data_IF_116111417785
#
_entry.id   IF_116111417785
#
_cell.length_a   1.000
_cell.length_b   1.000
_cell.length_c   1.000
_cell.angle_alpha   90.00
_cell.angle_beta   90.00
_cell.angle_gamma   90.00
#
_symmetry.space_group_name_H-M   'P 1'
#
loop_
_entity.id
_entity.type
_entity.pdbx_description
1 polymer ?
#
# COMPACT_ATOMS: atom_id res chain seq x y z
N UNK A 1 21.21 -2.18 1.31
CA UNK A 1 20.27 -1.34 1.18
C UNK A 1 19.02 -1.33 1.71
N UNK A 2 18.51 -2.63 2.03
CA UNK A 2 17.13 -3.17 2.68
C UNK A 2 16.72 -2.67 3.94
N UNK A 3 17.51 -2.59 4.66
CA UNK A 3 17.82 -2.36 6.18
C UNK A 3 17.16 -0.66 6.26
N UNK A 4 18.35 0.46 5.64
CA UNK A 4 17.86 1.29 5.49
C UNK A 4 16.38 2.26 5.18
N UNK A 5 15.89 1.13 3.93
CA UNK A 5 14.92 1.98 3.52
C UNK A 5 13.64 1.37 4.59
N UNK A 6 13.90 0.31 4.93
CA UNK A 6 12.65 -0.47 6.67
C UNK A 6 13.08 0.99 7.46
N UNK A 7 14.30 1.09 7.98
CA UNK A 7 14.22 2.54 8.89
C UNK A 7 13.40 3.31 8.29
N UNK A 8 13.68 4.05 7.41
CA UNK A 8 13.16 5.44 6.70
C UNK A 8 11.79 5.37 6.54
N UNK A 9 11.35 4.36 6.13
CA UNK A 9 9.48 4.25 6.62
C UNK A 9 8.94 3.87 7.50
N UNK A 10 10.17 3.18 9.00
CA UNK A 10 9.58 3.32 9.92
C UNK A 10 9.89 4.74 10.72
N UNK A 11 10.84 5.32 10.61
CA UNK A 11 10.80 6.70 11.24
C UNK A 11 9.79 7.77 11.23
N UNK A 12 9.05 7.80 10.22
CA UNK A 12 8.02 8.42 10.10
C UNK A 12 6.68 7.72 10.60
N UNK A 13 6.69 6.99 10.65
CA UNK A 13 5.01 6.37 11.58
C UNK A 13 5.60 6.43 13.18
N UNK A 14 6.93 6.80 13.72
CA UNK A 14 7.15 7.24 14.96
C UNK A 14 6.57 8.60 15.50
N UNK A 15 6.12 9.50 14.26
CA UNK A 15 5.51 10.28 14.61
C UNK A 15 4.65 10.28 15.34
N UNK A 16 3.56 9.27 15.28
CA UNK A 16 2.53 9.22 15.92
C UNK A 16 2.65 8.25 17.49
N UNK A 17 3.84 8.40 18.15
CA UNK A 17 4.40 7.93 19.40
C UNK A 17 3.18 8.45 20.67
N UNK A 18 2.57 7.78 21.36
CA UNK A 18 1.94 9.22 22.38
C UNK A 18 0.56 9.08 21.96
N UNK A 19 0.31 9.01 20.88
CA UNK A 19 -1.06 8.84 20.52
C UNK A 19 -1.75 7.79 21.09
N UNK A 20 -2.93 7.67 20.98
CA UNK A 20 -4.03 6.46 21.39
C UNK A 20 -4.26 5.95 19.70
N UNK A 21 -4.74 4.46 19.26
CA UNK A 21 -5.07 4.15 18.53
C UNK A 21 -6.59 4.73 17.41
N UNK A 22 -7.40 5.08 18.63
CA UNK A 22 -8.63 5.58 18.06
C UNK A 22 -8.25 7.39 17.59
N UNK A 23 -7.40 7.94 18.60
CA UNK A 23 -6.67 9.66 17.56
C UNK A 23 -6.30 9.77 15.73
N UNK A 24 -5.38 8.43 15.78
CA UNK A 24 -4.95 8.00 14.75
C UNK A 24 -5.55 7.36 13.89
N UNK A 25 -6.99 6.59 14.61
CA UNK A 25 -7.67 6.51 13.24
C UNK A 25 -8.59 7.23 12.84
N UNK A 26 -9.02 8.05 13.52
CA UNK A 26 -8.89 9.83 12.89
C UNK A 26 -9.23 10.63 12.39
N UNK A 27 -7.31 10.96 12.24
CA UNK A 27 -6.66 11.72 11.62
C UNK A 27 -6.81 10.78 10.30
N UNK A 28 -6.72 9.59 10.37
CA UNK A 28 -6.15 8.94 9.23
C UNK A 28 -7.49 9.27 8.46
N UNK A 29 -8.42 8.99 8.60
CA UNK A 29 -10.16 9.07 7.86
C UNK A 29 -10.91 10.30 6.91
N UNK A 30 -10.05 11.17 8.29
CA UNK A 30 -10.44 12.95 8.09
C UNK A 30 -9.61 13.49 6.68
N UNK A 31 -8.34 13.00 6.91
CA UNK A 31 -7.17 13.30 5.85
C UNK A 31 -7.75 12.70 4.05
N UNK A 32 -8.12 10.88 4.72
CA UNK A 32 -8.54 10.40 3.65
C UNK A 32 -9.41 10.93 2.55
N UNK A 33 -10.12 11.07 3.20
CA UNK A 33 -11.79 11.84 2.76
C UNK A 33 -11.15 13.24 2.24
N UNK A 34 -10.06 14.33 3.03
CA UNK A 34 -10.18 15.65 2.77
C UNK A 34 -9.23 15.42 1.01
N UNK A 35 -8.41 14.22 1.30
CA UNK A 35 -7.95 14.04 -0.03
C UNK A 35 -8.47 13.84 -1.18
N UNK A 36 -9.41 12.29 -1.10
CA UNK A 36 -10.38 12.24 -1.69
C UNK A 36 -11.04 13.50 -2.49
N UNK A 37 -11.38 14.01 -1.93
CA UNK A 37 -12.40 15.28 -2.40
C UNK A 37 -11.79 16.23 -2.87
N UNK A 38 -10.11 16.47 -2.32
CA UNK A 38 -9.41 17.92 -3.06
C UNK A 38 -9.18 17.36 -4.51
N UNK A 39 -8.76 18.37 -5.49
CA UNK A 39 -8.15 18.47 -6.73
C UNK A 39 -6.80 17.90 -6.56
N UNK A 40 -6.68 17.04 -7.51
CA UNK A 40 -5.07 16.55 -7.91
C UNK A 40 -4.29 17.28 -7.89
N UNK A 41 -3.26 17.56 -7.54
CA UNK A 41 -2.18 18.36 -8.00
C UNK A 41 -1.04 18.18 -6.78
N UNK A 42 -0.01 19.50 -6.70
CA UNK A 42 1.18 19.40 -5.59
C UNK A 42 0.37 20.54 -4.99
N UNK A 43 1.40 20.46 -3.60
CA UNK A 43 1.22 21.74 -2.45
C UNK A 43 2.93 21.96 -2.24
N UNK A 44 2.93 23.26 -1.62
CA UNK A 44 4.27 23.29 -1.26
C UNK A 44 4.52 23.59 0.52
N UNK A 45 5.57 22.62 0.92
CA UNK A 45 5.82 22.76 2.28
C UNK A 45 7.55 23.25 2.68
N UNK A 46 7.37 24.21 3.21
CA UNK A 46 8.76 24.80 2.35
C UNK A 46 9.22 24.92 1.35
N UNK A 47 10.63 24.10 0.96
CA UNK A 47 11.27 24.06 -0.26
C UNK A 47 10.84 22.61 -1.11
N UNK A 48 9.59 22.14 -0.67
CA UNK A 48 9.45 21.03 -0.77
C UNK A 48 8.15 21.04 -1.39
N UNK A 49 8.17 20.53 -2.72
CA UNK A 49 6.70 20.21 -3.47
C UNK A 49 6.32 18.77 -3.33
N UNK A 50 4.87 18.38 -2.48
CA UNK A 50 4.28 17.37 -2.38
C UNK A 50 2.99 16.84 -2.70
N UNK A 51 2.80 15.23 -3.33
CA UNK A 51 1.35 15.35 -3.97
C UNK A 51 0.52 15.88 -3.34
N UNK A 52 -0.21 16.06 -3.63
CA UNK A 52 -1.84 16.38 -2.87
C UNK A 52 -3.34 15.42 -4.02
N UNK A 53 -4.30 14.74 -3.54
CA UNK A 53 -5.04 14.70 -3.70
C UNK A 53 -4.83 13.12 -3.94
N UNK A 54 -6.07 12.04 -3.85
CA UNK A 54 -5.92 10.63 -3.78
C UNK A 54 -6.80 10.55 -4.61
N UNK A 55 -6.63 9.31 -5.59
CA UNK A 55 -8.09 9.09 -6.78
C UNK A 55 -7.90 7.27 -6.21
N UNK A 56 -8.72 6.42 -6.86
CA UNK A 56 -8.61 5.21 -7.62
C UNK A 56 -7.86 5.04 -8.78
N UNK A 57 -7.18 3.41 -8.81
CA UNK A 57 -7.00 3.53 -10.45
C UNK A 57 -8.36 2.65 -10.75
N UNK A 58 -9.27 2.94 -12.26
CA UNK A 58 -10.29 2.20 -12.44
C UNK A 58 -10.14 -0.01 -12.47
N UNK A 59 -9.21 -0.15 -12.97
CA UNK A 59 -8.65 -1.29 -13.28
C UNK A 59 -8.29 -1.92 -12.06
N UNK A 60 -7.83 -1.63 -11.12
CA UNK A 60 -7.61 -2.09 -9.92
C UNK A 60 -9.02 -2.54 -9.34
N UNK A 61 -10.10 -1.72 -9.37
CA UNK A 61 -11.24 -1.20 -8.71
C UNK A 61 -12.28 -2.58 -9.32
N UNK A 62 -11.98 -2.78 -10.63
CA UNK A 62 -12.85 -3.58 -11.19
C UNK A 62 -12.15 -5.12 -11.13
N UNK A 63 -10.94 -5.46 -11.20
CA UNK A 63 -10.40 -6.26 -10.55
C UNK A 63 -10.45 -6.94 -9.08
N UNK A 64 -10.20 -5.73 -8.40
CA UNK A 64 -10.96 -6.14 -6.63
C UNK A 64 -12.77 -6.65 -6.69
N UNK A 65 -13.48 -6.03 -7.59
CA UNK A 65 -14.47 -6.60 -7.67
C UNK A 65 -14.77 -7.63 -8.33
N UNK A 66 -14.17 -8.06 -9.38
CA UNK A 66 -14.35 -9.48 -10.07
C UNK A 66 -13.35 -10.72 -9.23
N UNK A 67 -12.68 -10.02 -8.48
CA UNK A 67 -11.72 -11.38 -7.20
C UNK A 67 -12.85 -11.47 -6.58
N UNK A 68 -13.77 -10.17 -5.72
CA UNK A 68 -14.87 -10.36 -4.49
C UNK A 68 -15.79 -11.59 -5.14
N UNK A 69 -16.00 -11.35 -6.09
CA UNK A 69 -17.64 -12.07 -6.94
C UNK A 69 -16.71 -13.96 -6.83
N UNK A 70 -15.57 -13.93 -6.76
CA UNK A 70 -14.92 -15.54 -6.93
C UNK A 70 -14.56 -15.95 -5.75
N UNK A 71 -14.87 -15.50 -4.74
CA UNK A 71 -14.54 -15.26 -3.32
C UNK A 71 -13.17 -15.56 -3.33
N UNK A 72 -12.40 -14.84 -3.68
CA UNK A 72 -10.38 -14.87 -3.56
C UNK A 72 -10.65 -13.77 -1.91
N UNK A 73 -9.85 -14.66 -1.36
CA UNK A 73 -9.52 -13.69 0.09
C UNK A 73 -8.47 -12.84 -0.39
N UNK A 74 -8.81 -11.68 -0.02
CA UNK A 74 -7.79 -10.46 -0.92
C UNK A 74 -7.15 -9.46 0.74
N UNK A 75 -5.88 -9.25 0.12
CA UNK A 75 -4.93 -9.27 1.56
C UNK A 75 -4.09 -7.61 1.15
N UNK A 76 -4.04 -6.45 1.44
CA UNK A 76 -2.96 -5.37 1.13
C UNK A 76 -1.87 -5.63 2.13
N UNK A 77 -0.94 -5.10 1.42
CA UNK A 77 0.49 -5.46 2.32
C UNK A 77 1.23 -4.22 1.69
N UNK A 78 1.35 -3.39 2.58
CA UNK A 78 1.64 -1.94 2.35
C UNK A 78 3.11 -1.37 2.86
N UNK A 79 3.98 -0.59 2.59
CA UNK A 79 4.87 -0.10 3.15
C UNK A 79 4.68 1.36 4.18
N UNK A 80 3.80 1.88 3.86
CA UNK A 80 3.04 2.71 4.25
C UNK A 80 2.66 2.69 5.96
N UNK A 81 1.74 3.91 6.63
CA UNK A 81 1.18 3.06 8.07
C UNK A 81 -0.35 2.22 7.69
N UNK A 82 -0.34 1.19 9.39
CA UNK A 82 -1.58 0.79 8.96
C UNK A 82 -2.68 1.62 8.55
N UNK A 83 -2.46 3.04 9.62
CA UNK A 83 -4.06 3.30 9.95
C UNK A 83 -4.27 4.20 8.63
N UNK A 84 -3.25 4.69 7.89
CA UNK A 84 -3.47 5.49 6.68
C UNK A 84 -3.79 4.61 5.40
N UNK A 85 -3.23 3.59 5.42
CA UNK A 85 -3.78 2.27 4.45
C UNK A 85 -5.05 1.82 4.54
N UNK A 86 -5.62 1.45 6.06
CA UNK A 86 -7.10 1.09 6.43
C UNK A 86 -8.06 2.26 6.20
N UNK A 87 -7.51 3.46 6.00
CA UNK A 87 -8.56 4.47 6.12
C UNK A 87 -9.30 4.67 4.25
N UNK A 88 -8.26 4.15 3.62
CA UNK A 88 -8.23 4.05 2.26
C UNK A 88 -9.10 2.78 1.63
N UNK A 89 -8.66 1.56 2.31
CA UNK A 89 -9.20 0.28 2.05
C UNK A 89 -10.57 0.29 2.40
N UNK A 90 -11.20 0.76 3.69
CA UNK A 90 -12.62 0.85 4.08
C UNK A 90 -13.06 1.59 2.88
N UNK A 91 -13.17 2.68 2.05
CA UNK A 91 -13.50 3.32 1.06
C UNK A 91 -14.02 2.07 0.29
N UNK A 92 -13.25 1.20 0.00
CA UNK A 92 -13.34 0.27 -1.52
C UNK A 92 -14.02 -1.51 -0.37
N UNK A 93 -14.33 -1.74 0.77
CA UNK A 93 -14.57 -2.38 1.43
C UNK A 93 -13.55 -3.69 1.59
N UNK A 94 -11.92 -3.11 2.02
CA UNK A 94 -11.61 -3.98 2.23
C UNK A 94 -11.32 -3.88 4.07
N UNK A 95 -11.54 -4.88 4.55
CA UNK A 95 -11.63 -5.02 6.24
C UNK A 95 -10.10 -5.25 7.22
N UNK A 96 -10.02 -4.48 8.12
CA UNK A 96 -8.80 -3.89 8.56
C UNK A 96 -7.85 -5.10 9.13
N UNK A 97 -8.66 -6.12 9.51
CA UNK A 97 -7.43 -7.29 9.76
C UNK A 97 -7.36 -7.96 8.02
N UNK A 98 -7.50 -7.69 7.11
CA UNK A 98 -7.05 -7.78 5.92
C UNK A 98 -5.71 -6.96 5.39
N UNK A 99 -5.58 -5.70 5.85
CA UNK A 99 -4.74 -4.72 5.51
C UNK A 99 -3.60 -4.81 6.79
N UNK A 100 -1.96 -5.37 6.25
CA UNK A 100 -0.75 -5.01 6.66
C UNK A 100 0.02 -4.01 6.14
N UNK A 101 0.13 -2.86 6.90
CA UNK A 101 1.22 -1.52 6.97
C UNK A 101 1.76 -1.94 8.06
N UNK A 102 2.62 -0.63 8.45
CA UNK A 102 3.91 -0.75 9.43
C UNK A 102 3.08 -0.16 10.93
N UNK A 103 3.13 -0.87 11.64
CA UNK A 103 2.40 -0.57 12.82
C UNK A 103 3.61 -0.38 14.14
N UNK A 104 2.86 0.24 14.85
CA UNK A 104 3.57 0.30 16.24
C UNK A 104 3.24 -0.34 17.24
N UNK A 105 3.86 -0.63 18.83
CA UNK A 105 3.60 -2.07 19.68
C UNK A 105 2.83 -1.03 20.37
N UNK A 106 1.67 -0.95 21.12
CA UNK A 106 0.36 -0.18 21.96
C UNK A 106 1.38 -0.50 23.53
N UNK A 107 1.16 0.52 24.30
CA UNK A 107 1.60 0.31 25.91
C UNK A 107 0.60 1.01 26.21
N UNK A 108 0.13 0.90 27.61
CA UNK A 108 -1.03 1.90 28.34
C UNK A 108 -1.91 2.81 27.60
N UNK A 109 -2.63 2.08 26.11
CA UNK A 109 -3.84 2.97 25.75
C UNK A 109 -2.93 3.82 24.38
N UNK A 110 -1.59 3.80 24.65
CA UNK A 110 -0.99 4.26 23.35
C UNK A 110 0.27 3.46 22.63
N UNK A 111 0.30 4.40 21.37
CA UNK A 111 1.75 3.87 20.67
C UNK A 111 2.90 4.43 21.06
N UNK A 112 4.03 3.42 21.42
CA UNK A 112 5.07 3.32 21.58
C UNK A 112 5.94 3.60 20.57
N UNK A 113 7.11 4.29 20.84
CA UNK A 113 7.76 3.85 19.55
C UNK A 113 8.54 3.33 18.35
N UNK A 114 8.21 1.93 19.37
CA UNK A 114 8.52 0.51 19.17
C UNK A 114 8.06 -0.49 17.97
N UNK A 115 8.29 -0.20 16.37
CA UNK A 115 7.88 -0.63 15.57
C UNK A 115 7.70 -2.26 15.73
N UNK A 116 6.10 -2.49 15.59
CA UNK A 116 5.86 -4.17 15.09
C UNK A 116 6.69 -4.84 14.35
N UNK A 117 7.30 -6.30 14.20
CA UNK A 117 7.40 -7.03 13.20
C UNK A 117 6.70 -7.75 12.83
N UNK A 118 6.84 -8.34 11.56
CA UNK A 118 7.64 -7.96 11.17
C UNK A 118 7.41 -6.79 9.93
N UNK A 119 8.19 -5.37 9.83
CA UNK A 119 8.36 -4.29 9.24
C UNK A 119 7.74 -4.47 7.64
N UNK A 120 6.54 -4.07 6.76
CA UNK A 120 6.37 -4.83 5.98
C UNK A 120 6.84 -3.60 4.57
N UNK A 121 8.14 -4.17 4.49
CA UNK A 121 8.77 -3.27 3.58
C UNK A 121 9.51 -4.38 2.74
N UNK A 122 9.60 -4.07 1.65
CA UNK A 122 10.64 -5.52 1.04
C UNK A 122 10.44 -6.42 1.40
N UNK A 123 10.90 -7.57 1.28
CA UNK A 123 11.33 -9.06 2.18
C UNK A 123 10.34 -9.18 3.37
N UNK A 124 10.41 -7.63 3.91
CA UNK A 124 9.30 -7.84 5.23
C UNK A 124 7.92 -8.08 5.07
N UNK A 125 7.80 -7.65 3.52
CA UNK A 125 5.86 -8.12 3.11
C UNK A 125 5.94 -9.25 3.09
N UNK A 126 6.82 -10.05 2.26
CA UNK A 126 6.20 -11.52 2.81
C UNK A 126 6.27 -12.03 3.66
N UNK A 127 6.73 -12.03 4.44
CA UNK A 127 6.99 -11.87 5.86
C UNK A 127 5.63 -11.33 7.21
N UNK A 128 5.72 -10.56 6.74
CA UNK A 128 4.42 -9.85 7.42
C UNK A 128 2.69 -10.97 6.47
N UNK A 129 2.56 -11.05 5.30
CA UNK A 129 2.02 -11.91 4.95
C UNK A 129 1.69 -13.34 5.11
N UNK A 130 2.61 -14.09 5.29
CA UNK A 130 3.37 -15.43 5.91
C UNK A 130 2.59 -15.73 7.37
N UNK A 131 2.85 -14.41 8.34
CA UNK A 131 2.07 -14.36 9.55
C UNK A 131 0.91 -14.77 9.68
N UNK A 132 -0.21 -14.63 8.42
CA UNK A 132 -1.68 -14.80 8.19
C UNK A 132 -2.22 -15.36 7.26
N UNK A 133 -1.35 -16.22 6.29
CA UNK A 133 -1.87 -17.01 5.11
C UNK A 133 -0.52 -18.23 5.13
N UNK A 134 -0.70 -19.76 4.73
CA UNK A 134 -0.09 -20.32 4.79
C UNK A 134 0.49 -20.78 3.44
N UNK A 135 -0.77 -19.72 2.13
CA UNK A 135 0.12 -20.26 1.10
C UNK A 135 0.35 -18.65 0.51
N UNK A 136 1.14 -19.13 -1.09
CA UNK A 136 1.82 -17.84 -1.24
C UNK A 136 0.27 -17.26 -2.07
N UNK A 137 0.22 -16.22 -2.44
CA UNK A 137 -0.67 -15.50 -3.20
C UNK A 137 -0.91 -15.92 -4.35
N UNK A 138 -1.83 -16.35 -5.14
CA UNK A 138 -2.03 -16.81 -6.40
C UNK A 138 -1.87 -15.54 -7.95
N UNK A 139 -2.12 -14.57 -7.35
CA UNK A 139 -2.27 -12.93 -7.54
C UNK A 139 -1.54 -12.03 -6.87
N UNK A 140 -0.58 -11.31 -7.27
CA UNK A 140 0.14 -10.07 -6.67
C UNK A 140 -0.02 -8.85 -7.68
N UNK A 141 -0.32 -7.79 -7.21
CA UNK A 141 -0.68 -6.91 -7.96
C UNK A 141 0.09 -5.49 -7.46
N UNK A 142 0.77 -4.86 -7.59
CA UNK A 142 1.70 -3.67 -7.36
C UNK A 142 2.21 -2.84 -8.48
N UNK A 143 2.46 -1.11 -7.98
CA UNK A 143 3.16 -0.58 -8.97
C UNK A 143 5.10 -0.26 -8.48
N UNK A 144 5.31 -1.05 -7.43
CA UNK A 144 6.50 -0.47 -7.11
C UNK A 144 7.75 -1.86 -7.29
N UNK A 145 8.94 -1.42 -7.37
CA UNK A 145 9.90 -2.47 -7.49
C UNK A 145 10.24 -2.66 -6.08
N UNK A 146 9.62 -1.88 -5.09
CA UNK A 146 9.96 -2.22 -3.95
C UNK A 146 9.11 -3.37 -3.31
N UNK A 147 8.24 -3.75 -4.63
CA UNK A 147 7.46 -4.62 -3.90
C UNK A 147 7.67 -6.43 -5.06
N UNK A 148 8.86 -6.20 -5.61
CA UNK A 148 9.79 -7.40 -6.08
C UNK A 148 9.53 -8.54 -5.55
N UNK A 149 9.87 -8.59 -3.95
CA UNK A 149 9.92 -10.00 -3.00
C UNK A 149 8.37 -10.50 -3.08
N UNK A 150 6.93 -9.68 -2.95
CA UNK A 150 6.06 -10.16 -3.37
C UNK A 150 5.40 -10.87 -5.22
N UNK A 151 5.95 -9.88 -5.90
CA UNK A 151 5.65 -10.55 -7.44
C UNK A 151 6.87 -11.88 -7.27
N UNK A 152 8.16 -12.07 -6.76
CA UNK A 152 8.85 -13.73 -6.57
C UNK A 152 7.74 -14.19 -6.19
N UNK A 153 7.12 -13.80 -4.56
CA UNK A 153 6.49 -14.85 -3.76
C UNK A 153 5.08 -15.28 -4.52
N UNK A 154 4.70 -14.68 -5.64
CA UNK A 154 3.08 -14.92 -6.46
C UNK A 154 3.49 -16.73 -6.91
N UNK A 155 1.97 -17.45 -6.20
CA UNK A 155 2.22 -18.30 -6.74
C UNK A 155 2.30 -18.72 -8.84
N UNK A 156 1.10 -17.61 -8.60
CA UNK A 156 0.93 -17.64 -10.18
C UNK A 156 0.98 -16.08 -10.82
N UNK A 157 0.24 -15.40 -10.95
CA UNK A 157 -0.41 -13.88 -11.81
C UNK A 157 0.42 -13.05 -11.05
N UNK A 158 1.40 -12.03 -12.16
CA UNK A 158 2.11 -11.25 -11.41
C UNK A 158 1.46 -9.59 -12.41
N UNK A 159 0.51 -8.92 -11.55
CA UNK A 159 -0.09 -7.73 -12.26
C UNK A 159 0.68 -6.47 -12.11
N UNK A 160 1.64 -5.47 -12.57
CA UNK A 160 2.16 -4.71 -12.63
C UNK A 160 1.24 -3.53 -13.30
N UNK A 161 1.27 -2.48 -12.52
CA UNK A 161 0.26 -1.61 -12.55
C UNK A 161 1.50 -0.70 -12.76
N UNK A 162 1.25 0.27 -14.14
CA UNK A 162 2.64 1.17 -14.38
C UNK A 162 1.37 3.02 -14.44
N UNK A 163 1.45 2.70 -12.64
CA UNK A 163 1.50 4.22 -12.08
C UNK A 163 2.27 5.21 -12.20
N UNK A 164 3.25 5.13 -11.96
CA UNK A 164 5.03 5.73 -11.29
C UNK A 164 5.57 6.05 -12.88
N UNK A 165 6.17 7.22 -13.01
CA UNK A 165 6.52 7.86 -14.05
C UNK A 165 8.11 7.78 -13.59
N UNK A 166 8.59 6.35 -14.58
CA UNK A 166 10.20 6.38 -14.02
C UNK A 166 10.98 5.23 -14.93
N UNK A 167 11.99 4.56 -14.18
CA UNK A 167 12.61 3.76 -15.57
C UNK A 167 11.85 2.76 -15.67
N UNK A 168 12.27 1.89 -16.47
CA UNK A 168 11.47 0.60 -16.74
C UNK A 168 11.74 -0.72 -15.74
N UNK A 169 10.65 -0.84 -15.25
CA UNK A 169 10.04 -1.96 -14.04
C UNK A 169 11.14 -2.81 -14.37
N UNK A 170 11.08 -3.88 -15.13
CA UNK A 170 11.53 -5.08 -15.98
C UNK A 170 13.44 -4.60 -15.79
N UNK A 171 13.82 -3.70 -16.10
CA UNK A 171 15.06 -3.37 -16.52
C UNK A 171 15.92 -3.48 -14.96
N UNK A 172 15.51 -2.42 -14.13
CA UNK A 172 15.08 -2.03 -13.07
C UNK A 172 15.37 -3.17 -11.77
N UNK A 173 14.25 -4.38 -12.43
CA UNK A 173 14.39 -5.35 -11.39
C UNK A 173 15.07 -6.47 -11.78
N UNK A 174 15.71 -6.25 -12.83
CA UNK A 174 17.03 -7.29 -13.58
C UNK A 174 15.34 -8.61 -13.82
N UNK A 175 13.96 -8.47 -14.22
CA UNK A 175 13.30 -9.40 -14.59
C UNK A 175 13.11 -9.56 -16.00
N UNK A 176 13.07 -10.65 -16.67
CA UNK A 176 12.65 -11.22 -17.82
C UNK A 176 11.21 -11.15 -17.23
N UNK A 177 10.39 -11.02 -18.65
CA UNK A 177 8.66 -11.25 -18.59
C UNK A 177 8.44 -12.87 -19.17
N UNK A 178 8.04 -13.44 -18.50
CA UNK A 178 7.33 -14.52 -18.79
C UNK A 178 5.93 -14.26 -18.83
N UNK A 179 4.84 -15.33 -19.16
CA UNK A 179 3.94 -15.63 -19.67
C UNK A 179 2.77 -15.35 -17.93
N UNK A 180 3.77 -15.53 -17.38
CA UNK A 180 3.06 -14.94 -15.89
C UNK A 180 3.18 -13.11 -15.40
N UNK A 181 3.11 -12.73 -16.46
CA UNK A 181 3.02 -11.16 -16.24
C UNK A 181 2.52 -10.59 -17.01
N UNK A 182 0.97 -10.07 -16.13
CA UNK A 182 0.17 -8.86 -17.13
C UNK A 182 0.79 -7.46 -16.53
N UNK A 183 0.87 -6.65 -17.19
CA UNK A 183 1.03 -5.46 -17.37
C UNK A 183 0.24 -4.28 -17.56
N UNK A 184 -0.65 -3.32 -17.00
CA UNK A 184 -1.42 -1.99 -17.30
C UNK A 184 -0.50 -1.02 -17.78
N UNK A 185 -0.40 -0.95 -18.79
CA UNK A 185 0.73 0.12 -19.18
C UNK A 185 0.25 1.34 -19.02
N UNK A 186 -1.33 1.61 -19.06
CA UNK A 186 -1.81 3.04 -19.15
C UNK A 186 -3.13 2.68 -18.10
N UNK A 187 -2.92 2.82 -16.92
CA UNK A 187 -3.85 2.93 -15.63
C UNK A 187 -4.62 3.68 -15.66
N UNK A 188 -5.95 3.52 -15.93
CA UNK A 188 -7.06 5.17 -15.75
C UNK A 188 -7.69 5.71 -14.27
N UNK A 189 -6.81 7.00 -14.02
CA UNK A 189 -7.47 7.63 -12.86
C UNK A 189 -9.48 7.79 -12.77
N UNK A 190 -10.04 7.15 -11.64
CA UNK A 190 -11.17 7.78 -11.61
C UNK A 190 -11.05 8.94 -11.26
N UNK A 191 -11.12 10.48 -12.12
CA UNK A 191 -11.45 11.29 -10.97
C UNK A 191 -12.28 11.82 -10.85
N UNK A 192 -13.09 12.94 -10.09
CA UNK A 192 -14.65 13.39 -9.34
C UNK A 192 -15.07 14.14 -10.86
N UNK A 193 -16.70 13.41 -10.99
CA UNK A 193 -17.34 14.46 -11.82
C UNK A 193 -16.74 15.90 -11.90
N UNK A 194 -16.44 16.63 -12.65
CA UNK A 194 -16.57 18.15 -12.89
C UNK A 194 -17.76 18.80 -12.46
N UNK A 195 -17.61 19.65 -11.05
CA UNK A 195 -19.46 20.18 -10.68
C UNK A 195 -19.56 20.85 -11.60
#
# INVERSE_FOLDING_TARGET
>A
AEGKTAKACSDIVRLFTGFTETEVQQIARATTKKEMESPRGEWTLGRHRLPKGIRFIRESLELLTELRKRDFDIWVVSGSNQWSVEAVCEQIGIPSDHVLGIDLIRKDGAFTSIVKQPVPVLDGKVEALRQHTRRAPTIVVSDSTYDIPLFKYSADLKVLVKSRNGQDFFQAANIIRDESWMVIESPTLIEKPED
#
